data_IF_621636755691
#
_entry.id   IF_621636755691
#
_cell.length_a   1.000
_cell.length_b   1.000
_cell.length_c   1.000
_cell.angle_alpha   90.00
_cell.angle_beta   90.00
_cell.angle_gamma   90.00
#
_symmetry.space_group_name_H-M   'P 1'
#
loop_
_entity.id
_entity.type
_entity.pdbx_description
1 polymer ?
#
# COMPACT_ATOMS: atom_id res chain seq x y z
N UNK A 1 3.16 8.83 31.05
CA UNK A 1 4.14 9.38 30.05
C UNK A 1 3.44 8.61 28.42
N UNK A 2 2.83 9.22 27.82
CA UNK A 2 2.09 9.08 26.51
C UNK A 2 3.05 8.35 25.74
N UNK A 3 2.25 7.34 25.18
CA UNK A 3 2.84 6.26 23.82
C UNK A 3 2.71 7.59 22.89
N UNK A 4 3.63 7.57 22.65
CA UNK A 4 4.29 8.41 21.04
C UNK A 4 3.26 7.90 20.18
N UNK A 5 2.74 8.17 19.43
CA UNK A 5 1.88 7.97 18.48
C UNK A 5 3.01 7.00 17.47
N UNK A 6 3.48 5.53 17.22
CA UNK A 6 4.32 5.58 16.41
C UNK A 6 3.42 6.00 15.31
N UNK A 7 4.41 6.20 13.77
CA UNK A 7 3.80 7.38 12.79
C UNK A 7 3.48 5.91 11.96
N UNK A 8 2.33 6.16 11.22
CA UNK A 8 1.93 4.98 10.37
C UNK A 8 1.81 5.83 9.08
N UNK A 9 2.91 4.96 7.67
CA UNK A 9 1.96 5.36 6.52
C UNK A 9 1.98 4.03 6.17
N UNK A 10 0.88 3.56 5.38
CA UNK A 10 0.42 3.05 4.70
C UNK A 10 0.37 3.12 3.40
N UNK A 11 0.60 2.20 2.23
CA UNK A 11 0.52 2.05 0.95
C UNK A 11 -0.84 1.41 0.69
N UNK A 12 -1.59 1.94 0.13
CA UNK A 12 -2.77 0.93 -0.43
C UNK A 12 -3.22 0.74 -1.73
N UNK A 13 -3.53 0.32 -2.57
CA UNK A 13 -3.54 -0.40 -4.03
C UNK A 13 -5.15 -0.64 -3.70
N UNK A 14 -5.96 -0.09 -4.37
CA UNK A 14 -7.79 -1.15 -4.68
C UNK A 14 -7.27 -1.42 -6.50
N UNK A 15 -8.10 -2.44 -6.80
CA UNK A 15 -7.90 -2.46 -8.44
C UNK A 15 -9.11 -2.35 -8.30
N UNK A 16 -9.84 -1.61 -9.56
CA UNK A 16 -11.64 -1.30 -10.13
C UNK A 16 -11.24 -1.92 -11.53
N UNK A 17 -12.47 -3.19 -11.31
CA UNK A 17 -12.39 -3.56 -13.05
C UNK A 17 -13.49 -2.97 -13.14
N UNK A 18 -12.95 -2.69 -14.58
CA UNK A 18 -13.98 -1.39 -15.25
C UNK A 18 -15.08 -2.47 -16.42
N UNK A 19 -16.25 -2.03 -16.72
CA UNK A 19 -16.92 -3.37 -17.41
C UNK A 19 -16.64 -3.41 -19.08
N UNK A 20 -15.56 -2.56 -19.50
CA UNK A 20 -14.40 -2.59 -20.55
C UNK A 20 -13.60 -3.62 -20.48
N UNK A 21 -13.47 -4.43 -19.17
CA UNK A 21 -12.43 -4.76 -19.30
C UNK A 21 -10.94 -4.47 -18.52
N UNK A 22 -10.53 -3.21 -18.59
CA UNK A 22 -9.37 -2.52 -18.25
C UNK A 22 -10.02 -2.69 -16.51
N UNK A 23 -8.27 -2.65 -15.85
CA UNK A 23 -8.30 -2.11 -14.42
C UNK A 23 -7.52 -0.87 -14.41
N UNK A 24 -8.31 -0.01 -13.53
CA UNK A 24 -7.73 0.81 -12.93
C UNK A 24 -7.17 0.96 -11.32
N UNK A 25 -5.75 1.31 -11.28
CA UNK A 25 -5.53 1.21 -10.47
C UNK A 25 -5.46 2.44 -9.26
N UNK A 26 -6.25 2.37 -7.96
CA UNK A 26 -6.35 3.38 -7.26
C UNK A 26 -5.17 3.40 -6.36
N UNK A 27 -4.67 4.24 -6.36
CA UNK A 27 -3.20 4.52 -4.83
C UNK A 27 -4.03 5.72 -4.04
N UNK A 28 -3.70 4.73 -2.80
CA UNK A 28 -3.95 5.84 -1.24
C UNK A 28 -2.99 5.68 -0.34
N UNK A 29 -2.85 6.80 0.04
CA UNK A 29 -1.89 6.99 1.05
C UNK A 29 -2.18 7.67 2.43
N UNK A 30 -2.16 6.79 3.37
CA UNK A 30 -2.80 6.84 4.77
C UNK A 30 -1.58 7.12 6.02
N UNK A 31 -1.80 8.13 6.80
CA UNK A 31 -1.43 8.20 8.16
C UNK A 31 -1.65 7.87 9.18
N UNK A 32 -3.01 7.24 8.94
CA UNK A 32 -4.03 6.74 10.02
C UNK A 32 -3.96 4.96 10.11
N UNK A 33 -4.34 4.75 11.33
CA UNK A 33 -4.43 2.76 11.09
C UNK A 33 -5.82 3.20 9.91
N UNK A 34 -5.55 1.43 9.08
CA UNK A 34 -6.78 1.12 8.18
C UNK A 34 -7.48 0.42 8.80
N UNK A 35 -8.90 0.21 8.96
CA UNK A 35 -10.15 -0.07 9.34
C UNK A 35 -9.82 -1.20 8.65
N UNK A 36 -10.40 -2.80 8.93
CA UNK A 36 -10.54 -3.97 7.87
C UNK A 36 -11.79 -3.96 6.75
N UNK A 37 -12.53 -3.19 6.54
CA UNK A 37 -13.49 -2.81 5.66
C UNK A 37 -12.64 -2.81 4.30
N UNK A 38 -11.82 -0.94 4.70
CA UNK A 38 -10.68 -1.01 3.53
C UNK A 38 -9.56 -1.91 3.32
N UNK A 39 -8.89 -2.75 4.38
CA UNK A 39 -7.98 -3.60 3.98
C UNK A 39 -8.73 -4.87 2.83
N UNK A 40 -10.03 -5.38 3.05
CA UNK A 40 -10.85 -6.04 2.65
C UNK A 40 -10.57 -5.94 1.37
N UNK A 41 -11.41 -4.37 0.58
CA UNK A 41 -11.85 -3.50 -0.63
C UNK A 41 -10.13 -3.62 -1.59
N UNK A 42 -9.00 -3.45 -0.38
CA UNK A 42 -7.84 -3.17 -0.82
C UNK A 42 -6.95 -4.64 -1.77
N UNK A 43 -6.64 -4.78 -2.67
CA UNK A 43 -5.94 -5.44 -3.27
C UNK A 43 -4.14 -5.85 -2.41
N UNK A 44 -3.69 -4.60 -2.74
CA UNK A 44 -2.15 -4.73 -1.71
C UNK A 44 -2.41 -3.36 -0.57
N UNK A 45 -1.73 -3.71 0.42
CA UNK A 45 -1.46 -3.20 1.51
C UNK A 45 -0.28 -3.19 1.83
N UNK A 46 1.02 -2.05 2.15
CA UNK A 46 2.19 -2.31 2.50
C UNK A 46 2.10 -0.64 3.78
N UNK A 47 3.13 -1.51 4.72
CA UNK A 47 3.20 -0.82 6.05
C UNK A 47 4.78 -0.32 5.34
N UNK A 48 4.84 1.08 5.07
CA UNK A 48 6.04 1.84 4.39
C UNK A 48 7.69 2.05 5.46
N UNK A 49 6.95 2.48 7.18
CA UNK A 49 7.60 2.42 8.11
C UNK A 49 8.33 1.04 8.99
N UNK A 50 7.53 -0.31 8.46
CA UNK A 50 7.74 -1.28 8.96
C UNK A 50 8.54 -2.35 7.99
N UNK A 51 8.26 -1.73 6.85
CA UNK A 51 8.89 -2.50 5.81
C UNK A 51 8.02 -4.05 5.67
N UNK A 52 6.98 -3.73 5.72
CA UNK A 52 5.86 -4.80 5.90
C UNK A 52 4.97 -5.04 4.61
N UNK A 53 4.27 -5.71 4.45
CA UNK A 53 3.52 -6.49 3.51
C UNK A 53 2.31 -7.06 4.59
N UNK A 54 1.53 -6.11 4.65
CA UNK A 54 0.20 -6.33 5.03
C UNK A 54 -0.87 -6.82 4.58
N UNK A 55 -0.72 -6.95 3.08
CA UNK A 55 -1.59 -7.39 2.23
C UNK A 55 -1.28 -7.43 1.02
N UNK A 56 -0.61 -8.57 0.17
CA UNK A 56 -1.09 -9.12 -1.32
C UNK A 56 -1.85 -9.74 -1.77
N UNK A 57 -2.93 -9.36 -2.78
CA UNK A 57 -3.72 -10.56 -3.06
C UNK A 57 -3.83 -9.83 -4.32
N UNK A 58 -3.13 -10.08 -5.28
CA UNK A 58 -2.68 -10.23 -6.71
C UNK A 58 -2.81 -11.41 -7.94
N UNK A 59 -3.14 -11.27 -8.80
CA UNK A 59 -3.76 -12.99 -9.71
C UNK A 59 -1.79 -12.82 -10.35
N UNK A 60 -1.50 -14.20 -9.80
CA UNK A 60 0.11 -14.03 -10.85
C UNK A 60 0.99 -13.85 -9.60
N UNK A 61 0.79 -13.36 -8.33
CA UNK A 61 1.91 -12.67 -7.41
C UNK A 61 1.77 -14.10 -6.40
N UNK A 62 2.58 -14.54 -5.85
CA UNK A 62 3.26 -14.92 -4.47
C UNK A 62 2.16 -14.66 -3.34
N UNK A 63 1.70 -15.00 -2.07
CA UNK A 63 1.16 -14.56 -1.17
C UNK A 63 2.04 -13.93 0.04
N UNK A 64 3.59 -14.85 -0.01
CA UNK A 64 4.53 -14.58 0.61
C UNK A 64 5.55 -13.52 -0.15
N UNK A 65 5.43 -12.92 -1.05
CA UNK A 65 5.77 -12.07 -1.63
C UNK A 65 6.64 -10.92 -0.76
N UNK A 66 7.98 -10.98 -1.02
CA UNK A 66 8.94 -9.92 0.14
C UNK A 66 8.24 -8.25 -0.23
N UNK A 67 8.40 -7.96 1.16
CA UNK A 67 8.15 -6.18 0.85
C UNK A 67 8.87 -5.29 -0.31
N UNK A 68 10.09 -5.61 -0.48
CA UNK A 68 10.98 -4.53 -1.15
C UNK A 68 11.04 -5.07 -2.67
N UNK A 69 10.20 -6.32 -2.93
CA UNK A 69 9.26 -6.28 -4.20
C UNK A 69 8.50 -6.04 -4.80
N UNK A 70 7.38 -5.98 -3.90
CA UNK A 70 6.21 -5.20 -4.14
C UNK A 70 6.42 -3.54 -4.08
N UNK A 71 7.59 -3.14 -3.07
CA UNK A 71 7.84 -2.04 -2.91
C UNK A 71 8.49 -1.41 -4.12
N UNK A 72 9.45 -2.08 -4.76
CA UNK A 72 10.23 -1.40 -5.82
C UNK A 72 9.18 -1.62 -7.26
N UNK A 73 8.13 -2.39 -6.97
CA UNK A 73 7.09 -2.49 -8.76
C UNK A 73 6.48 -1.16 -8.84
N UNK A 74 6.02 -0.86 -6.99
CA UNK A 74 5.27 0.45 -7.11
C UNK A 74 6.14 1.64 -7.21
N UNK A 75 7.11 1.58 -6.79
CA UNK A 75 8.12 2.50 -6.54
C UNK A 75 8.25 3.27 -8.13
N UNK A 76 7.99 2.16 -8.93
CA UNK A 76 8.26 2.45 -10.27
C UNK A 76 7.62 3.84 -11.09
N UNK A 77 6.64 3.58 -10.74
CA UNK A 77 5.48 4.77 -11.17
C UNK A 77 4.94 5.80 -9.82
N UNK A 78 5.43 5.82 -8.76
CA UNK A 78 4.90 6.04 -7.43
C UNK A 78 5.76 6.44 -6.72
N UNK A 79 6.87 6.51 -7.12
CA UNK A 79 8.03 7.19 -6.47
C UNK A 79 7.86 8.57 -5.59
N UNK A 80 8.33 9.76 -6.46
CA UNK A 80 7.74 10.84 -6.34
C UNK A 80 6.41 10.68 -4.93
N UNK A 81 5.50 10.38 -5.32
CA UNK A 81 4.41 10.25 -4.23
C UNK A 81 4.72 9.60 -2.37
N UNK A 82 5.48 8.70 -2.83
CA UNK A 82 5.91 7.61 -2.12
C UNK A 82 6.63 8.72 -0.87
N UNK A 83 8.18 8.86 -1.61
CA UNK A 83 9.49 9.94 -1.14
C UNK A 83 8.69 10.78 -0.25
N UNK A 84 7.44 12.03 -1.27
CA UNK A 84 6.82 12.82 -0.11
C UNK A 84 6.36 11.78 0.82
N UNK A 85 5.67 11.21 0.76
CA UNK A 85 4.42 10.98 1.70
C UNK A 85 5.45 10.26 3.35
N UNK A 86 6.91 9.58 2.56
CA UNK A 86 8.17 9.32 3.84
C UNK A 86 8.96 10.05 4.24
N UNK A 87 9.12 11.02 3.00
CA UNK A 87 10.25 12.56 3.25
C UNK A 87 9.10 13.28 4.25
N UNK A 88 7.69 13.90 3.96
CA UNK A 88 6.79 14.48 5.20
C UNK A 88 7.15 14.36 6.49
N UNK A 89 8.00 15.57 6.76
CA UNK A 89 7.94 15.37 8.27
C UNK A 89 7.19 15.69 9.00
#
# INVERSE_FOLDING_TARGET
MGIKHAKKRFFIVRYNIKPDGKFDEFVELSKKKIGPGKIKDSRVVLDLLNEEVVKCDLPNVPVDIPYENVYKHYRKWYADVIDQFVGSK
#
